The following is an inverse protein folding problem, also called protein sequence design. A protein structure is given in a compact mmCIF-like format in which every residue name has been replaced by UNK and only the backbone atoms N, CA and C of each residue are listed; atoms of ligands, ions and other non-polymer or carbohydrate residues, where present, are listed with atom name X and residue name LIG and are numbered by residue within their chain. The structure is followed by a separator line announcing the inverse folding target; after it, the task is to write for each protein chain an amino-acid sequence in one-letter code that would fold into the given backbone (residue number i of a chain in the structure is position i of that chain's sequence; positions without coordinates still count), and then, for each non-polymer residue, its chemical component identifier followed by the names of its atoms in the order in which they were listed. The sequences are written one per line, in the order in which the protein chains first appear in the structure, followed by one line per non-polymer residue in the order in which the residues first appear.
data_IF_237880516191
#
_entry.id   IF_237880516191
#
_cell.length_a   1.000
_cell.length_b   1.000
_cell.length_c   1.000
_cell.angle_alpha   90.00
_cell.angle_beta   90.00
_cell.angle_gamma   90.00
#
_symmetry.space_group_name_H-M   'P 1'
#
loop_
_entity.id
_entity.type
_entity.pdbx_description
1 polymer ?
#
# COMPACT_ATOMS: atom_id res chain seq x y z
N UNK A 1 -25.13 -47.10 13.80
CA UNK A 1 -25.27 -45.83 13.00
C UNK A 1 -24.06 -44.94 13.71
N UNK A 2 -22.91 -44.63 12.66
CA UNK A 2 -22.20 -43.62 12.97
C UNK A 2 -21.93 -42.67 11.74
N UNK A 3 -22.52 -41.67 12.59
CA UNK A 3 -22.32 -40.19 11.36
C UNK A 3 -20.64 -39.65 11.38
N UNK A 4 -19.98 -39.98 10.35
CA UNK A 4 -18.50 -39.00 10.03
C UNK A 4 -18.91 -37.55 9.65
N UNK A 5 -18.37 -36.85 10.49
CA UNK A 5 -18.68 -35.43 10.52
C UNK A 5 -17.64 -34.80 9.36
N UNK A 6 -17.33 -34.62 8.06
CA UNK A 6 -16.22 -34.19 7.54
C UNK A 6 -15.87 -32.43 7.73
N UNK A 7 -15.25 -32.43 8.45
CA UNK A 7 -14.31 -30.39 8.97
C UNK A 7 -13.66 -30.38 7.43
N UNK A 8 -14.29 -29.33 6.68
CA UNK A 8 -13.49 -28.86 5.49
C UNK A 8 -12.84 -27.82 6.40
N UNK A 9 -11.29 -27.92 6.28
CA UNK A 9 -10.68 -26.35 6.82
C UNK A 9 -10.52 -25.87 5.26
N UNK A 10 -11.36 -24.77 5.34
CA UNK A 10 -11.02 -23.19 4.38
C UNK A 10 -9.74 -22.57 4.71
N UNK A 11 -8.53 -22.61 4.49
CA UNK A 11 -7.26 -22.26 4.47
C UNK A 11 -7.28 -21.03 3.75
N UNK A 12 -7.90 -19.80 3.81
CA UNK A 12 -7.49 -18.99 3.06
C UNK A 12 -6.40 -18.25 3.07
N UNK A 13 -5.42 -18.67 2.25
CA UNK A 13 -3.98 -17.59 2.51
C UNK A 13 -3.80 -16.13 2.34
N UNK A 14 -4.14 -15.53 3.47
CA UNK A 14 -4.25 -14.19 3.40
C UNK A 14 -3.10 -13.45 2.42
N UNK A 15 -3.11 -13.31 1.20
CA UNK A 15 -1.95 -12.97 0.34
C UNK A 15 -2.33 -11.34 0.49
N UNK A 16 -0.51 -11.03 1.28
CA UNK A 16 -0.44 -9.62 1.97
C UNK A 16 -0.24 -8.93 0.27
N UNK A 17 -1.45 -7.87 0.33
CA UNK A 17 -1.40 -7.13 -1.17
C UNK A 17 -0.09 -5.78 -0.21
N UNK A 18 0.62 -5.44 -0.25
CA UNK A 18 1.39 -4.47 -0.81
C UNK A 18 1.91 -4.34 -2.22
N UNK A 19 0.87 -3.20 -2.56
CA UNK A 19 1.17 -3.30 -4.49
C UNK A 19 2.95 -3.10 -4.58
N UNK A 20 3.27 -3.43 -5.91
CA UNK A 20 4.91 -3.60 -6.32
C UNK A 20 5.48 -2.35 -5.79
N UNK A 21 6.47 -2.26 -4.66
CA UNK A 21 7.02 -1.04 -4.51
C UNK A 21 7.51 0.04 -5.91
N UNK A 22 8.04 -0.66 -6.44
CA UNK A 22 8.48 0.28 -8.36
C UNK A 22 7.29 1.33 -8.89
N UNK A 23 5.62 0.63 -8.71
CA UNK A 23 4.70 1.57 -9.12
C UNK A 23 4.87 2.30 -8.27
N UNK A 24 5.03 2.75 -7.39
CA UNK A 24 5.37 4.51 -6.45
C UNK A 24 6.43 5.05 -7.08
N UNK A 25 7.01 4.71 -7.67
CA UNK A 25 8.26 5.30 -8.53
C UNK A 25 7.70 5.54 -10.23
N UNK A 26 6.94 5.25 -10.38
CA UNK A 26 6.49 5.53 -11.62
C UNK A 26 5.71 7.06 -11.76
N UNK A 27 6.49 8.17 -12.85
CA UNK A 27 5.96 9.24 -12.75
C UNK A 27 4.05 9.04 -12.82
N UNK A 28 3.29 9.45 -12.04
CA UNK A 28 1.95 9.84 -12.74
C UNK A 28 1.69 10.51 -13.61
N UNK A 29 1.18 9.26 -14.66
CA UNK A 29 1.09 9.88 -16.55
C UNK A 29 -0.35 10.93 -16.27
N UNK A 30 -1.30 10.48 -15.09
CA UNK A 30 -2.45 11.61 -14.85
C UNK A 30 -2.26 12.75 -14.04
N UNK A 31 -0.67 12.87 -13.72
CA UNK A 31 -0.81 14.06 -12.68
C UNK A 31 -0.49 15.22 -13.88
N UNK A 32 -0.68 16.44 -14.10
CA UNK A 32 -0.23 17.63 -14.82
C UNK A 32 1.19 18.12 -14.18
N UNK A 33 2.46 16.92 -14.15
CA UNK A 33 3.62 17.82 -13.74
C UNK A 33 3.83 18.87 -14.44
N UNK A 34 4.40 19.88 -13.73
CA UNK A 34 5.48 20.80 -14.41
C UNK A 34 7.20 20.59 -14.71
N UNK A 35 7.65 20.69 -15.90
CA UNK A 35 8.76 20.78 -16.02
C UNK A 35 9.17 20.47 -15.15
N UNK A 36 9.20 21.38 -13.97
CA UNK A 36 10.81 21.55 -12.89
C UNK A 36 10.34 19.84 -11.86
N UNK A 37 9.24 19.63 -11.64
CA UNK A 37 8.45 18.83 -11.13
C UNK A 37 8.92 16.89 -11.66
N UNK A 38 8.68 16.64 -13.20
CA UNK A 38 9.66 15.73 -13.77
C UNK A 38 11.14 15.81 -13.29
N UNK A 39 11.82 16.82 -13.91
CA UNK A 39 13.39 16.87 -13.34
C UNK A 39 13.39 16.52 -11.64
N UNK A 40 12.82 16.97 -10.91
CA UNK A 40 12.91 16.67 -9.24
C UNK A 40 12.00 15.05 -9.39
N UNK A 41 11.64 14.53 -10.10
CA UNK A 41 11.11 13.48 -9.50
C UNK A 41 11.80 12.01 -10.45
N UNK A 42 12.61 12.43 -11.98
CA UNK A 42 13.72 11.90 -12.46
C UNK A 42 15.24 11.41 -11.17
N UNK A 43 15.53 13.49 -10.86
CA UNK A 43 16.32 13.16 -10.05
C UNK A 43 16.34 12.01 -8.82
N UNK A 44 15.01 11.98 -8.28
CA UNK A 44 14.98 11.36 -7.09
C UNK A 44 14.83 9.58 -7.38
N UNK A 45 14.36 9.18 -8.73
CA UNK A 45 14.20 7.81 -9.54
C UNK A 45 15.92 7.43 -9.45
N UNK A 46 16.41 8.36 -9.88
CA UNK A 46 17.93 8.10 -10.23
C UNK A 46 18.91 7.68 -8.49
N UNK A 47 19.01 8.82 -8.02
CA UNK A 47 19.57 8.55 -6.61
C UNK A 47 18.75 6.93 -6.38
N UNK A 48 17.06 7.00 -6.26
CA UNK A 48 16.62 5.78 -5.83
C UNK A 48 17.62 4.03 -6.27
N UNK A 49 17.41 4.58 -7.73
CA UNK A 49 18.22 3.25 -8.12
C UNK A 49 19.69 3.43 -7.63
N UNK A 50 20.31 4.10 -7.32
CA UNK A 50 21.57 4.40 -7.11
C UNK A 50 21.56 3.70 -5.63
N UNK A 51 20.86 3.90 -4.41
CA UNK A 51 20.69 3.97 -3.43
C UNK A 51 20.82 2.49 -3.43
N UNK A 52 19.52 1.32 -3.90
CA UNK A 52 19.28 0.56 -4.22
C UNK A 52 20.34 -0.41 -4.53
N UNK A 53 21.25 -0.13 -5.95
CA UNK A 53 22.42 -1.16 -6.26
C UNK A 53 23.04 -1.05 -5.11
N UNK A 54 23.58 -0.15 -4.06
CA UNK A 54 24.62 0.02 -3.07
C UNK A 54 24.06 -1.27 -1.94
N UNK A 55 23.23 -1.51 -1.79
CA UNK A 55 22.70 -2.73 -0.89
C UNK A 55 22.56 -4.21 -1.61
N UNK A 56 22.92 -4.14 -3.07
CA UNK A 56 23.28 -5.59 -3.62
C UNK A 56 24.66 -5.99 -3.75
N UNK A 57 25.21 -7.11 -3.56
CA UNK A 57 26.08 -7.94 -3.62
C UNK A 57 26.66 -7.66 -5.40
N UNK A 58 27.84 -7.61 -5.68
CA UNK A 58 28.50 -7.44 -6.65
C UNK A 58 28.01 -8.40 -7.97
N UNK A 59 27.03 -10.05 -7.30
CA UNK A 59 26.73 -10.67 -8.41
C UNK A 59 25.52 -10.51 -8.88
N UNK A 60 24.22 -9.78 -7.84
CA UNK A 60 23.35 -9.27 -8.08
C UNK A 60 23.32 -7.51 -8.67
N UNK A 61 24.13 -7.23 -8.40
CA UNK A 61 24.32 -6.03 -9.19
C UNK A 61 24.66 -6.04 -11.13
N UNK A 62 25.29 -7.30 -11.23
CA UNK A 62 25.11 -7.60 -12.30
C UNK A 62 24.04 -8.27 -13.14
N UNK A 63 23.28 -9.45 -11.90
CA UNK A 63 22.27 -9.85 -12.26
C UNK A 63 20.90 -8.74 -12.78
N UNK A 64 21.19 -7.43 -11.52
CA UNK A 64 19.76 -6.64 -11.48
C UNK A 64 20.48 -6.08 -13.10
N UNK A 65 21.69 -5.62 -13.51
CA UNK A 65 21.80 -5.16 -14.96
C UNK A 65 21.39 -5.65 -15.67
N UNK A 66 21.48 -7.07 -15.88
CA UNK A 66 21.03 -7.62 -16.98
C UNK A 66 19.43 -7.84 -17.24
N UNK A 67 18.91 -8.14 -15.95
CA UNK A 67 17.19 -8.30 -15.79
C UNK A 67 16.64 -7.13 -16.37
N UNK A 68 17.42 -5.71 -15.91
CA UNK A 68 17.20 -4.52 -16.07
C UNK A 68 16.71 -3.91 -17.81
N UNK A 69 18.32 -4.51 -18.41
CA UNK A 69 18.32 -4.46 -19.88
C UNK A 69 17.61 -5.26 -20.75
N UNK A 70 16.96 -6.47 -19.58
CA UNK A 70 16.34 -7.23 -21.06
C UNK A 70 14.71 -6.68 -20.87
N UNK A 71 14.42 -5.81 -20.11
CA UNK A 71 13.56 -5.23 -20.48
C UNK A 71 12.20 -5.53 -19.03
N UNK A 72 13.35 -6.43 -18.05
CA UNK A 72 12.42 -6.58 -16.90
C UNK A 72 12.21 -5.28 -16.04
N UNK A 73 11.29 -5.29 -15.29
CA UNK A 73 11.36 -4.09 -14.27
C UNK A 73 10.56 -4.37 -13.17
N UNK A 74 10.64 -3.86 -11.82
CA UNK A 74 10.29 -3.74 -10.76
C UNK A 74 10.17 -4.87 -10.06
N UNK A 75 9.12 -5.83 -9.64
CA UNK A 75 8.93 -6.53 -8.73
C UNK A 75 9.41 -7.81 -9.16
N UNK A 76 9.25 -8.17 -10.33
CA UNK A 76 10.17 -9.32 -11.13
C UNK A 76 11.38 -9.66 -10.88
N UNK A 77 12.37 -8.34 -11.26
CA UNK A 77 13.80 -8.60 -11.27
C UNK A 77 14.07 -8.40 -9.23
N UNK A 78 13.30 -7.94 -8.67
CA UNK A 78 13.81 -7.88 -7.08
C UNK A 78 13.61 -9.34 -6.61
N UNK A 79 12.27 -10.07 -7.14
CA UNK A 79 12.24 -11.53 -6.84
C UNK A 79 13.24 -12.75 -7.14
N UNK A 80 14.35 -12.30 -8.34
CA UNK A 80 15.21 -13.22 -8.91
C UNK A 80 16.41 -12.94 -8.40
N UNK A 81 16.50 -11.80 -7.58
CA UNK A 81 18.10 -11.36 -6.47
C UNK A 81 18.19 -11.94 -5.47
N UNK A 82 17.30 -12.67 -5.20
CA UNK A 82 17.37 -14.04 -3.57
C UNK A 82 17.79 -12.90 -2.74
N UNK A 83 17.41 -11.63 -2.64
CA UNK A 83 17.03 -10.49 -1.57
C UNK A 83 17.45 -10.70 -0.02
N UNK A 84 18.64 -11.05 0.61
CA UNK A 84 18.51 -11.38 2.39
C UNK A 84 17.53 -10.56 3.40
N UNK A 85 17.44 -10.93 4.11
CA UNK A 85 15.67 -10.52 4.87
C UNK A 85 16.85 -8.57 5.29
N UNK A 86 17.81 -8.56 5.62
CA UNK A 86 18.54 -7.41 5.38
C UNK A 86 18.49 -6.53 4.93
N UNK A 87 18.89 -7.26 3.10
CA UNK A 87 18.59 -6.36 1.98
C UNK A 87 17.15 -5.61 1.86
N UNK A 88 16.32 -6.62 2.05
CA UNK A 88 14.74 -6.34 2.09
C UNK A 88 14.11 -5.25 2.84
N UNK A 89 14.87 -5.31 3.98
CA UNK A 89 14.47 -4.08 4.57
C UNK A 89 14.98 -2.77 4.62
N UNK A 90 16.45 -3.25 3.82
CA UNK A 90 16.84 -1.77 3.36
C UNK A 90 16.33 -1.14 2.50
N UNK A 91 16.08 -1.90 1.38
CA UNK A 91 15.37 -1.53 0.13
C UNK A 91 13.69 -1.17 0.35
N UNK A 92 13.21 -1.64 1.49
CA UNK A 92 11.71 -0.98 1.84
C UNK A 92 11.63 0.64 2.65
N UNK A 93 12.78 0.72 3.18
CA UNK A 93 13.73 2.14 3.42
C UNK A 93 13.65 3.23 2.31
N UNK A 94 14.96 2.52 1.64
CA UNK A 94 15.13 3.46 0.22
C UNK A 94 13.79 3.90 -0.44
N UNK A 95 12.74 2.55 -0.50
CA UNK A 95 11.37 3.20 -1.23
C UNK A 95 10.50 3.84 -0.68
N UNK A 96 10.92 3.88 0.75
CA UNK A 96 10.02 4.50 1.42
C UNK A 96 9.91 6.25 1.41
N UNK A 97 11.71 6.42 1.44
CA UNK A 97 12.09 7.67 1.85
C UNK A 97 11.98 8.51 0.14
N UNK A 98 12.03 8.07 -0.77
CA UNK A 98 11.82 7.92 -2.32
C UNK A 98 10.35 8.29 -2.35
N UNK A 99 9.66 7.76 -1.84
CA UNK A 99 8.24 8.16 -2.31
C UNK A 99 7.89 9.19 -1.36
N UNK A 100 8.48 9.58 -0.32
CA UNK A 100 8.38 11.05 0.60
C UNK A 100 8.86 11.83 -0.38
N UNK A 101 10.09 11.64 -0.48
CA UNK A 101 10.18 12.63 -1.37
C UNK A 101 9.67 13.08 -2.86
N UNK A 102 9.13 12.18 -3.39
CA UNK A 102 8.38 12.16 -4.65
C UNK A 102 7.05 12.60 -4.70
N UNK A 103 6.41 12.34 -2.87
CA UNK A 103 5.16 13.27 -2.33
C UNK A 103 5.59 14.79 -2.58
N UNK A 104 6.40 15.09 -1.75
CA UNK A 104 6.74 16.81 -1.45
C UNK A 104 6.74 17.55 -2.97
N UNK A 105 7.13 17.03 -3.87
CA UNK A 105 7.50 17.52 -5.14
C UNK A 105 5.89 18.42 -5.56
N UNK A 106 4.94 17.37 -5.29
CA UNK A 106 3.68 17.55 -5.56
C UNK A 106 2.92 18.76 -4.79
N UNK A 107 2.05 19.22 -5.52
CA UNK A 107 1.00 20.43 -4.79
C UNK A 107 0.18 20.05 -4.17
N UNK A 108 -0.43 20.59 -2.91
CA UNK A 108 -2.00 20.14 -2.28
C UNK A 108 -2.84 19.98 -3.29
N UNK A 109 -3.28 20.89 -4.45
CA UNK A 109 -3.77 20.34 -5.38
C UNK A 109 -3.56 19.29 -5.71
N UNK A 110 -2.69 19.03 -6.48
CA UNK A 110 -2.28 17.59 -7.14
C UNK A 110 -2.44 16.43 -6.17
N UNK A 111 -2.16 16.79 -4.71
CA UNK A 111 -2.29 15.36 -4.26
C UNK A 111 -3.88 15.11 -3.79
N UNK A 112 -4.56 16.47 -3.90
CA UNK A 112 -6.13 16.48 -3.16
C UNK A 112 -6.44 15.85 -4.61
N UNK A 113 -6.38 15.97 -6.00
CA UNK A 113 -6.35 15.42 -7.22
C UNK A 113 -6.18 13.72 -7.27
N UNK A 114 -5.02 13.77 -6.35
CA UNK A 114 -4.50 11.91 -6.00
C UNK A 114 -5.43 11.47 -5.54
N UNK A 115 -5.75 11.87 -4.26
CA UNK A 115 -7.05 11.13 -2.77
C UNK A 115 -8.57 11.05 -4.32
N UNK A 116 -8.54 11.98 -4.62
CA UNK A 116 -10.28 11.89 -4.88
C UNK A 116 -10.25 11.07 -6.38
N UNK A 117 -8.83 10.48 -6.98
CA UNK A 117 -9.07 9.79 -8.17
C UNK A 117 -9.07 8.26 -7.07
N UNK A 118 -8.39 8.18 -6.06
CA UNK A 118 -8.49 7.10 -5.80
C UNK A 118 -9.93 6.99 -4.73
N UNK A 119 -10.90 8.03 -4.59
CA UNK A 119 -12.21 7.79 -4.12
C UNK A 119 -12.57 7.32 -5.47
N UNK A 120 -13.03 8.17 -6.44
CA UNK A 120 -13.70 7.73 -7.78
C UNK A 120 -13.13 6.39 -8.15
N UNK A 121 -12.33 6.02 -8.19
CA UNK A 121 -11.97 4.33 -7.76
C UNK A 121 -12.83 3.36 -7.18
N UNK A 122 -13.27 3.79 -6.09
CA UNK A 122 -14.52 3.07 -5.07
C UNK A 122 -15.58 3.65 -5.71
N UNK A 123 -16.16 4.81 -6.15
CA UNK A 123 -17.65 5.45 -6.35
C UNK A 123 -17.62 4.36 -8.08
N UNK A 124 -16.62 4.12 -8.49
CA UNK A 124 -16.87 3.29 -9.79
C UNK A 124 -17.92 2.04 -9.23
N UNK A 125 -17.68 1.75 -8.40
CA UNK A 125 -18.39 -0.05 -8.00
C UNK A 125 -19.02 0.43 -7.91
N UNK A 126 -20.27 1.78 -8.04
CA UNK A 126 -21.43 2.07 -8.00
C UNK A 126 -22.30 1.87 -6.65
N UNK A 127 -21.82 1.79 -6.14
CA UNK A 127 -21.91 1.33 -4.41
C UNK A 127 -23.62 2.13 -3.86
N UNK A 128 -24.43 1.42 -3.44
CA UNK A 128 -25.71 1.72 -3.03
C UNK A 128 -25.72 2.75 -2.00
N UNK A 129 -26.97 3.47 -1.82
CA UNK A 129 -26.45 4.12 -0.21
C UNK A 129 -26.48 3.87 0.79
N UNK A 130 -27.06 2.25 1.03
CA UNK A 130 -26.75 1.72 2.31
C UNK A 130 -25.46 0.92 2.30
N UNK A 131 -24.78 0.58 0.90
CA UNK A 131 -23.21 0.25 0.72
C UNK A 131 -22.65 1.32 1.74
N UNK A 132 -22.36 2.51 0.94
CA UNK A 132 -21.81 3.61 1.27
C UNK A 132 -22.02 4.23 2.93
N UNK A 133 -23.36 3.89 3.32
CA UNK A 133 -23.25 4.10 5.33
C UNK A 133 -22.59 2.96 5.41
N UNK A 134 -23.08 1.84 5.61
CA UNK A 134 -21.95 0.97 6.16
C UNK A 134 -20.75 0.85 5.81
N UNK A 135 -19.90 1.33 4.75
CA UNK A 135 -18.62 1.11 4.67
C UNK A 135 -18.20 2.80 5.62
N UNK A 136 -19.06 3.73 5.88
CA UNK A 136 -18.39 4.88 6.59
C UNK A 136 -18.49 3.87 8.28
N UNK A 137 -19.55 3.44 8.50
CA UNK A 137 -19.99 2.97 9.66
C UNK A 137 -18.68 1.55 10.04
N UNK A 138 -17.82 1.06 9.25
CA UNK A 138 -17.23 0.34 9.00
C UNK A 138 -16.37 0.93 9.57
N UNK A 139 -15.65 2.28 8.54
CA UNK A 139 -14.38 2.84 9.12
C UNK A 139 -14.35 3.33 10.59
N UNK A 140 -15.26 3.95 10.79
CA UNK A 140 -16.05 4.63 11.81
C UNK A 140 -15.24 3.87 12.88
N UNK A 141 -16.20 2.42 13.15
CA UNK A 141 -15.66 1.46 14.12
C UNK A 141 -14.22 1.00 14.40
N UNK A 142 -13.74 1.00 13.04
CA UNK A 142 -12.22 0.63 12.87
C UNK A 142 -11.74 1.39 13.62
N UNK A 143 -11.67 2.67 13.40
CA UNK A 143 -11.19 4.39 13.70
C UNK A 143 -11.23 3.95 15.43
N UNK A 144 -12.07 3.42 16.18
CA UNK A 144 -12.54 3.79 17.23
C UNK A 144 -11.91 2.54 18.40
N UNK A 145 -12.28 1.39 17.77
CA UNK A 145 -11.17 -0.04 17.57
C UNK A 145 -9.48 0.39 17.65
N UNK A 146 -9.22 1.22 16.83
CA UNK A 146 -7.69 1.15 16.94
C UNK A 146 -7.22 2.25 17.93
N UNK A 147 -8.24 3.36 18.31
CA UNK A 147 -8.33 4.81 19.46
C UNK A 147 -8.18 3.85 20.31
N UNK A 148 -8.75 2.78 20.68
CA UNK A 148 -9.18 1.89 21.89
C UNK A 148 -7.97 1.22 22.28
N UNK A 149 -6.83 0.34 21.17
CA UNK A 149 -5.47 0.04 21.87
C UNK A 149 -4.54 0.95 21.97
N UNK A 150 -4.48 2.05 21.56
CA UNK A 150 -3.79 3.16 21.89
C UNK A 150 -3.81 3.73 23.35
N UNK A 151 -2.43 4.10 23.93
CA UNK A 151 -2.28 4.73 25.21
C UNK A 151 -2.94 5.92 25.10
N UNK A 152 -3.50 6.96 26.19
CA UNK A 152 -3.57 8.65 25.99
C UNK A 152 -2.88 9.40 25.21
N UNK A 153 -1.47 9.31 25.77
CA UNK A 153 -0.71 9.55 25.38
C UNK A 153 -0.41 9.84 23.78
N UNK A 154 -0.88 8.31 23.40
CA UNK A 154 -0.69 7.95 22.16
C UNK A 154 -1.72 8.63 21.24
N UNK A 155 -2.76 8.53 21.59
CA UNK A 155 -4.33 9.19 21.05
C UNK A 155 -4.20 10.46 20.77
N UNK A 156 -4.18 11.48 21.78
CA UNK A 156 -3.75 12.62 21.21
C UNK A 156 -2.81 13.27 20.41
N UNK A 157 -1.77 12.61 20.35
CA UNK A 157 -0.87 12.41 19.24
C UNK A 157 -1.31 11.96 18.10
N UNK A 158 -2.25 11.22 17.61
CA UNK A 158 -2.70 10.43 16.90
C UNK A 158 -3.82 11.44 15.98
N UNK A 159 -4.38 12.09 17.43
CA UNK A 159 -5.61 13.24 16.92
C UNK A 159 -5.14 14.39 16.47
N UNK A 160 -3.50 15.20 17.22
CA UNK A 160 -3.16 15.99 16.73
C UNK A 160 -2.34 15.92 15.00
N UNK A 161 -2.06 15.04 14.73
CA UNK A 161 -1.40 14.43 13.29
C UNK A 161 -2.55 14.37 12.50
N UNK A 162 -3.37 13.95 12.61
CA UNK A 162 -4.94 14.06 11.95
C UNK A 162 -5.65 14.66 11.65
N UNK A 163 -5.77 15.74 12.53
CA UNK A 163 -5.95 17.28 12.41
C UNK A 163 -5.32 18.00 11.51
N UNK A 164 -3.48 17.39 11.28
CA UNK A 164 -2.84 18.10 10.48
C UNK A 164 -2.44 17.80 9.01
N UNK A 165 -3.87 17.06 8.80
CA UNK A 165 -4.07 16.22 7.66
C UNK A 165 -3.01 15.14 7.04
N UNK A 166 -1.78 14.48 8.25
CA UNK A 166 -1.09 13.81 7.98
C UNK A 166 -1.83 12.14 7.82
N UNK A 167 -1.08 11.54 6.59
CA UNK A 167 -1.90 10.12 6.00
C UNK A 167 -1.56 9.32 7.23
N UNK A 168 -2.82 8.84 8.00
CA UNK A 168 -3.07 7.60 8.61
C UNK A 168 -1.42 6.54 8.91
N UNK A 169 -1.06 6.38 8.00
CA UNK A 169 0.08 5.27 7.77
C UNK A 169 0.83 5.81 8.52
N UNK A 170 1.69 7.05 8.14
CA UNK A 170 2.77 8.13 8.37
C UNK A 170 2.34 8.31 9.84
N UNK A 171 1.05 8.51 10.45
CA UNK A 171 0.46 9.16 11.99
C UNK A 171 1.18 7.93 12.91
N UNK A 172 0.73 6.53 12.28
CA UNK A 172 0.63 4.98 12.97
C UNK A 172 2.12 5.00 13.48
N UNK A 173 3.45 5.54 12.19
CA UNK A 173 4.96 4.75 12.54
C UNK A 173 4.73 5.95 13.70
N UNK A 174 4.52 7.45 14.37
CA UNK A 174 5.06 8.35 15.01
C UNK A 174 4.58 7.95 16.24
N UNK A 175 3.59 6.85 16.54
CA UNK A 175 2.91 6.55 17.67
C UNK A 175 3.68 6.25 18.88
N UNK A 176 5.11 5.48 18.39
CA UNK A 176 5.90 4.63 18.95
C UNK A 176 5.19 3.14 19.25
N UNK A 177 4.16 2.74 18.60
CA UNK A 177 3.66 1.46 18.74
C UNK A 177 4.29 0.15 19.15
N UNK A 178 3.80 -0.64 20.67
CA UNK A 178 4.36 -1.73 21.29
C UNK A 178 3.91 -2.35 19.59
N UNK A 179 4.92 -3.81 20.20
CA UNK A 179 4.56 -5.25 18.99
C UNK A 179 2.92 -5.83 19.07
N UNK A 180 2.63 -5.78 20.52
CA UNK A 180 1.53 -6.47 20.89
C UNK A 180 -0.06 -5.15 19.93
N UNK A 181 0.21 -4.05 20.33
CA UNK A 181 -0.92 -2.77 19.50
C UNK A 181 -0.42 -2.96 18.07
N UNK A 182 0.53 -3.12 17.84
CA UNK A 182 0.85 -3.40 15.87
C UNK A 182 -0.24 -4.77 15.34
N UNK A 183 0.44 -5.76 16.23
CA UNK A 183 -0.50 -7.14 16.01
C UNK A 183 -2.02 -6.93 15.65
N UNK A 184 -2.41 -6.26 17.31
CA UNK A 184 -4.14 -5.80 17.13
C UNK A 184 -4.60 -5.27 16.38
N UNK A 185 -3.81 -3.83 16.00
CA UNK A 185 -4.06 -3.54 14.65
C UNK A 185 -4.12 -4.28 13.10
N UNK A 186 -3.29 -5.21 12.96
CA UNK A 186 -3.18 -5.68 11.99
C UNK A 186 -4.50 -6.63 12.05
N UNK A 187 -5.02 -6.90 13.01
CA UNK A 187 -6.20 -8.17 13.05
C UNK A 187 -7.44 -7.10 12.81
N UNK A 188 -7.49 -5.89 13.62
CA UNK A 188 -8.73 -4.94 13.59
C UNK A 188 -8.80 -4.16 11.55
N UNK A 189 -7.40 -4.26 10.96
CA UNK A 189 -7.24 -3.54 9.67
C UNK A 189 -7.78 -5.26 9.03
N UNK A 190 -7.25 -6.26 9.30
CA UNK A 190 -7.91 -7.54 8.53
C UNK A 190 -9.63 -7.60 8.31
N UNK A 191 -10.05 -7.85 9.98
CA UNK A 191 -11.75 -7.48 10.31
C UNK A 191 -12.15 -7.00 9.26
N UNK A 192 -11.25 -5.42 9.42
CA UNK A 192 -12.72 -4.14 8.67
C UNK A 192 -12.36 -4.80 7.26
N UNK A 193 -11.53 -4.88 6.52
CA UNK A 193 -11.25 -5.64 5.40
C UNK A 193 -12.40 -6.33 4.79
N UNK A 194 -12.13 -7.43 5.50
CA UNK A 194 -13.36 -8.36 5.37
C UNK A 194 -15.25 -8.08 5.42
N UNK A 195 -15.14 -7.24 6.64
CA UNK A 195 -16.42 -6.16 6.75
C UNK A 195 -16.73 -5.64 5.38
N UNK A 196 -15.99 -5.04 4.99
CA UNK A 196 -15.87 -4.00 3.67
C UNK A 196 -15.54 -4.64 2.52
N UNK A 197 -15.57 -6.22 2.54
CA UNK A 197 -15.80 -7.09 1.50
C UNK A 197 -17.37 -7.58 1.27
N UNK A 198 -17.47 -8.05 1.95
CA UNK A 198 -18.93 -8.42 2.17
C UNK A 198 -19.82 -7.83 2.08
N UNK A 199 -20.29 -6.23 2.38
CA UNK A 199 -20.93 -5.75 2.05
C UNK A 199 -20.91 -5.38 0.27
N UNK A 200 -20.33 -6.01 -0.42
CA UNK A 200 -20.15 -5.64 -1.56
C UNK A 200 -20.49 -6.62 -2.57
N UNK A 201 -21.59 -6.57 -3.42
CA UNK A 201 -21.84 -7.79 -4.67
C UNK A 201 -20.94 -8.19 -4.72
N UNK A 202 -20.94 -9.60 -5.45
CA UNK A 202 -20.08 -10.09 -6.16
C UNK A 202 -19.67 -9.80 -7.74
N UNK A 203 -20.93 -9.42 -7.76
CA UNK A 203 -20.45 -8.42 -8.89
C UNK A 203 -19.47 -7.48 -8.98
N UNK A 204 -19.81 -6.43 -8.08
CA UNK A 204 -18.39 -5.31 -7.33
C UNK A 204 -17.54 -6.08 -7.12
N UNK A 205 -17.17 -7.18 -5.87
CA UNK A 205 -15.56 -7.79 -5.89
C UNK A 205 -15.20 -8.52 -7.14
N UNK A 206 -15.83 -8.32 -8.33
CA UNK A 206 -15.68 -9.23 -9.78
C UNK A 206 -14.73 -7.86 -10.16
N UNK A 207 -15.41 -7.19 -10.56
CA UNK A 207 -15.16 -5.77 -10.87
C UNK A 207 -13.47 -5.29 -9.81
N UNK A 208 -13.93 -5.38 -8.67
CA UNK A 208 -12.36 -4.99 -7.92
C UNK A 208 -11.34 -5.99 -8.25
N UNK A 209 -11.62 -7.10 -8.39
CA UNK A 209 -10.75 -8.16 -8.64
C UNK A 209 -10.40 -8.14 -10.24
N UNK A 210 -11.16 -7.51 -11.41
CA UNK A 210 -10.45 -6.97 -12.52
C UNK A 210 -9.70 -6.19 -12.49
N UNK A 211 -10.12 -5.09 -12.34
CA UNK A 211 -9.59 -3.86 -11.52
C UNK A 211 -8.10 -3.93 -11.27
N UNK A 212 -8.03 -4.73 -9.62
CA UNK A 212 -6.87 -5.44 -9.91
C UNK A 212 -5.96 -5.79 -10.72
N UNK A 213 -6.41 -6.90 -11.94
CA UNK A 213 -5.86 -7.43 -12.47
C UNK A 213 -4.99 -7.00 -13.60
N UNK A 214 -6.01 -6.05 -13.63
CA UNK A 214 -5.97 -4.96 -15.10
C UNK A 214 -4.71 -3.86 -14.45
N UNK A 215 -4.67 -3.75 -12.70
CA UNK A 215 -3.31 -2.88 -12.30
C UNK A 215 -2.17 -3.74 -12.59
N UNK A 216 -2.33 -4.84 -12.46
CA UNK A 216 -1.31 -6.21 -12.26
C UNK A 216 -0.73 -5.33 -13.45
N UNK A 217 0.44 -5.08 -14.39
CA UNK A 217 1.24 -4.79 -15.20
C UNK A 217 1.47 -6.57 -15.58
N UNK A 218 0.71 -6.80 -16.88
CA UNK A 218 0.92 -8.20 -17.73
C UNK A 218 2.19 -7.85 -17.80
N UNK A 219 2.96 -8.55 -17.42
CA UNK A 219 4.39 -8.84 -17.91
C UNK A 219 4.34 -10.20 -18.29
N UNK A 220 4.07 -9.92 -19.91
CA UNK A 220 4.85 -10.84 -20.81
C UNK A 220 5.80 -10.18 -21.49
#
# INVERSE_FOLDING_TARGET
MKLRSLAILFSISATILFANPFKALAQPQNLNLTPEQKIQWQEIKTQTKAQIQNILTPEQQQQFQTLTSQGQRGRKVMQQLNLSEAQKTQMREIMQSSRQQMANILTEEQREEFRQKDRAQIENLNLTAEQKTQWEEIKAQTKVQIQNILTREQREQFQTLTSQGQPGRKVMRQLNLSEEQKTQMREIMQSSRQQMANILTEEQREQLRQQRQTRRPRNQ
#
